data_IF_839861422942
#
_entry.id   IF_839861422942
#
_cell.length_a   1.000
_cell.length_b   1.000
_cell.length_c   1.000
_cell.angle_alpha   90.00
_cell.angle_beta   90.00
_cell.angle_gamma   90.00
#
_symmetry.space_group_name_H-M   'P 1'
#
loop_
_entity.id
_entity.type
_entity.pdbx_description
1 polymer ?
#
# COMPACT_ATOMS: atom_id res chain seq x y z
N UNK A 1 10.88 13.97 -25.53
CA UNK A 1 9.50 13.50 -24.61
C UNK A 1 10.14 12.24 -23.75
N UNK A 2 9.52 11.87 -22.43
CA UNK A 2 9.73 10.78 -21.60
C UNK A 2 8.73 10.50 -21.57
N UNK A 3 8.54 8.78 -21.44
CA UNK A 3 7.60 8.25 -21.65
C UNK A 3 6.84 7.73 -20.33
N UNK A 4 7.43 8.43 -19.50
CA UNK A 4 6.78 8.88 -17.92
C UNK A 4 6.14 9.72 -17.73
N UNK A 5 5.43 10.45 -19.05
CA UNK A 5 4.44 11.49 -18.72
C UNK A 5 2.98 11.37 -18.69
N UNK A 6 2.93 10.12 -19.56
CA UNK A 6 1.53 9.77 -19.55
C UNK A 6 0.22 9.81 -18.36
N UNK A 7 -0.72 10.23 -18.41
CA UNK A 7 -1.38 10.03 -17.27
C UNK A 7 -2.27 8.89 -17.17
N UNK A 8 -1.82 8.39 -15.67
CA UNK A 8 -2.29 6.96 -15.36
C UNK A 8 -3.29 6.70 -15.58
N UNK A 9 -4.37 6.11 -16.07
CA UNK A 9 -5.61 5.78 -16.47
C UNK A 9 -6.45 5.44 -14.89
N UNK A 10 -7.61 6.33 -15.08
CA UNK A 10 -8.10 6.47 -13.58
C UNK A 10 -8.95 5.20 -13.28
N UNK A 11 -9.07 4.17 -12.19
CA UNK A 11 -10.12 3.35 -12.43
C UNK A 11 -11.63 3.93 -12.44
N UNK A 12 -12.39 3.72 -13.10
CA UNK A 12 -13.92 3.87 -13.38
C UNK A 12 -14.95 2.84 -12.66
N UNK A 13 -15.09 1.67 -12.55
CA UNK A 13 -15.66 0.88 -12.19
C UNK A 13 -14.63 0.33 -10.50
N UNK A 14 -16.11 0.37 -10.16
CA UNK A 14 -16.12 0.03 -8.14
C UNK A 14 -15.01 -1.46 -8.18
N UNK A 15 -14.64 -2.54 -9.16
CA UNK A 15 -14.02 -3.32 -8.92
C UNK A 15 -12.36 -3.32 -9.58
N UNK A 16 -12.32 -2.04 -10.22
CA UNK A 16 -10.71 -1.03 -10.50
C UNK A 16 -10.72 -0.64 -9.12
N UNK A 17 -11.63 0.15 -8.55
CA UNK A 17 -11.23 1.23 -7.73
C UNK A 17 -11.45 0.34 -6.37
N UNK A 18 -11.86 -0.68 -6.13
CA UNK A 18 -11.39 -1.44 -5.07
C UNK A 18 -9.92 -2.78 -5.30
N UNK A 19 -9.89 -2.74 -6.51
CA UNK A 19 -8.38 -3.54 -7.02
C UNK A 19 -7.10 -2.83 -6.52
N UNK A 20 -7.27 -1.12 -7.22
CA UNK A 20 -6.21 -0.10 -6.33
C UNK A 20 -6.40 -0.14 -5.09
N UNK A 21 -7.05 0.52 -4.23
CA UNK A 21 -7.18 0.20 -3.06
C UNK A 21 -7.02 -1.24 -1.73
N UNK A 22 -6.81 -1.89 -2.81
CA UNK A 22 -6.49 -3.49 -2.35
C UNK A 22 -4.79 -3.39 -2.51
N UNK A 23 -4.33 -2.80 -3.74
CA UNK A 23 -2.82 -2.28 -4.21
C UNK A 23 -2.30 -1.57 -3.04
N UNK A 24 -2.97 -0.58 -2.73
CA UNK A 24 -2.76 0.65 -1.71
C UNK A 24 -2.57 -0.11 0.06
N UNK A 25 -3.59 -0.81 0.53
CA UNK A 25 -3.22 -1.24 1.68
C UNK A 25 -1.95 -2.77 1.45
N UNK A 26 -2.00 -3.63 0.58
CA UNK A 26 -0.92 -4.58 0.54
C UNK A 26 0.53 -3.74 0.64
N UNK A 27 0.57 -2.71 0.09
CA UNK A 27 2.00 -2.11 0.01
C UNK A 27 1.92 -1.55 1.09
N UNK A 28 0.98 -1.05 1.86
CA UNK A 28 1.36 -0.46 3.10
C UNK A 28 1.98 -1.08 4.00
N UNK A 29 1.34 -2.27 4.13
CA UNK A 29 1.41 -3.43 5.01
C UNK A 29 3.21 -4.35 5.09
N UNK A 30 3.08 -4.35 3.45
CA UNK A 30 4.85 -4.39 3.42
C UNK A 30 6.09 -3.57 3.63
N UNK A 31 5.26 -2.40 3.36
CA UNK A 31 6.40 -1.09 3.54
C UNK A 31 6.77 -1.20 5.53
N UNK A 32 5.34 -1.38 5.99
CA UNK A 32 5.93 -1.68 7.66
C UNK A 32 6.53 -3.36 8.15
N UNK A 33 6.23 -3.53 7.04
CA UNK A 33 7.27 -4.68 7.44
C UNK A 33 8.75 -4.70 6.85
N UNK A 34 9.23 -4.35 5.74
CA UNK A 34 10.16 -3.89 5.24
C UNK A 34 11.18 -3.08 5.90
N UNK A 35 10.57 -1.89 6.79
CA UNK A 35 11.01 -0.78 7.69
C UNK A 35 11.87 -1.17 9.03
N UNK A 36 10.10 -2.01 9.58
CA UNK A 36 11.06 -3.27 10.42
C UNK A 36 12.23 -4.26 10.77
N UNK A 37 12.16 -4.93 9.72
CA UNK A 37 13.36 -5.73 8.93
C UNK A 37 15.00 -4.64 8.90
N UNK A 38 14.59 -3.41 8.42
CA UNK A 38 15.80 -2.08 7.74
C UNK A 38 16.10 -2.13 6.10
N UNK A 39 15.35 -2.63 5.22
CA UNK A 39 15.44 -2.86 3.85
C UNK A 39 15.47 -1.96 3.27
N UNK A 40 16.07 -0.97 3.19
CA UNK A 40 16.23 -0.04 2.43
C UNK A 40 15.85 0.43 1.21
N UNK A 41 16.38 -0.36 -0.08
CA UNK A 41 16.01 -0.70 -1.20
C UNK A 41 14.55 -1.64 -1.48
N UNK A 42 14.70 -2.80 -1.29
CA UNK A 42 13.01 -2.85 -1.06
C UNK A 42 11.46 -1.79 -1.06
N UNK A 43 12.03 -1.10 0.26
CA UNK A 43 11.40 0.11 0.48
C UNK A 43 11.18 0.96 -0.50
N UNK A 44 12.09 1.78 -0.95
CA UNK A 44 12.16 2.68 -1.93
C UNK A 44 11.24 1.52 -3.61
N UNK A 45 11.55 0.34 -3.65
CA UNK A 45 10.29 -0.25 -4.87
C UNK A 45 9.15 -0.31 -4.19
N UNK A 46 8.91 -0.71 -2.90
CA UNK A 46 7.46 -0.57 -2.40
C UNK A 46 6.58 0.87 -2.23
N UNK A 47 7.39 1.82 -2.03
CA UNK A 47 6.94 3.44 -2.16
C UNK A 47 6.76 3.70 -3.74
N UNK A 48 7.32 3.36 -4.84
CA UNK A 48 7.19 3.36 -6.13
C UNK A 48 5.76 2.58 -6.44
N UNK A 49 5.50 1.23 -6.17
CA UNK A 49 4.17 0.79 -6.07
C UNK A 49 2.82 1.58 -5.53
N UNK A 50 3.43 1.98 -3.95
CA UNK A 50 2.31 2.42 -3.47
C UNK A 50 1.75 3.84 -4.19
N UNK A 51 2.58 4.63 -4.80
CA UNK A 51 2.29 5.48 -5.96
C UNK A 51 1.70 5.19 -7.04
N UNK A 52 1.82 4.10 -7.68
CA UNK A 52 1.23 3.24 -9.19
C UNK A 52 -0.24 2.91 -8.49
N UNK A 53 -0.26 2.65 -7.48
CA UNK A 53 -1.23 2.14 -7.31
C UNK A 53 -2.65 3.67 -6.40
N UNK A 54 -1.83 4.13 -5.55
CA UNK A 54 -2.66 5.92 -5.62
C UNK A 54 -3.17 6.84 -6.49
N UNK A 55 -2.50 7.00 -7.92
CA UNK A 55 -2.57 7.43 -8.77
C UNK A 55 -3.63 7.05 -9.77
N UNK A 56 -3.92 5.82 -9.23
CA UNK A 56 -4.66 4.84 -9.85
C UNK A 56 -6.53 4.72 -9.66
N UNK A 57 -6.07 5.79 -8.40
CA UNK A 57 -7.45 6.15 -8.08
C UNK A 57 -8.33 7.23 -7.79
N UNK A 58 -9.83 7.58 -8.54
CA UNK A 58 -10.65 8.29 -8.53
C UNK A 58 -10.23 9.53 -7.81
N UNK A 59 -9.81 10.73 -8.10
CA UNK A 59 -10.03 12.12 -7.19
C UNK A 59 -10.42 12.04 -6.25
N UNK A 60 -11.97 11.93 -5.99
CA UNK A 60 -13.32 11.37 -5.19
C UNK A 60 -12.29 10.37 -4.09
N UNK A 61 -12.13 9.54 -4.53
CA UNK A 61 -11.84 8.39 -3.58
C UNK A 61 -9.74 8.77 -3.10
N UNK A 62 -9.14 9.27 -3.24
CA UNK A 62 -7.89 10.00 -3.52
C UNK A 62 -8.01 10.83 -2.11
N UNK A 63 -9.25 11.46 -2.55
CA UNK A 63 -9.14 12.88 -1.27
C UNK A 63 -9.80 12.27 -0.07
N UNK A 64 -10.34 10.95 -0.34
CA UNK A 64 -10.94 10.93 1.03
C UNK A 64 -10.11 9.69 1.59
N UNK A 65 -8.60 9.66 1.15
CA UNK A 65 -7.48 9.18 2.01
C UNK A 65 -6.61 10.14 2.55
N UNK A 66 -6.88 11.05 3.51
CA UNK A 66 -6.45 11.77 4.12
C UNK A 66 -5.45 12.03 4.64
N UNK A 67 -5.30 10.66 5.41
CA UNK A 67 -4.54 10.20 6.36
C UNK A 67 -2.97 9.56 5.48
N UNK A 68 -3.05 10.00 4.49
CA UNK A 68 -2.20 9.24 3.25
C UNK A 68 -1.38 11.18 2.89
N UNK A 69 -0.16 11.30 3.36
CA UNK A 69 0.39 12.60 2.94
C UNK A 69 0.04 12.46 1.78
N UNK A 70 -0.27 13.95 0.27
CA UNK A 70 -0.37 13.56 -1.06
C UNK A 70 1.11 14.48 -1.30
N UNK A 71 1.67 15.02 -0.44
CA UNK A 71 2.63 15.72 -0.79
C UNK A 71 3.95 14.76 -0.79
N UNK A 72 3.95 13.48 -0.09
CA UNK A 72 4.72 12.40 0.39
C UNK A 72 4.60 11.30 -0.94
N UNK A 73 2.92 11.51 -1.24
CA UNK A 73 2.96 10.77 -3.11
C UNK A 73 4.09 11.49 -4.06
N UNK A 74 3.75 12.97 -3.85
CA UNK A 74 4.92 13.75 -4.67
C UNK A 74 6.40 13.46 -5.00
N UNK A 75 6.49 13.59 -3.44
CA UNK A 75 8.10 12.82 -3.21
C UNK A 75 8.12 12.37 -3.51
N UNK A 76 7.55 10.51 -3.69
CA UNK A 76 8.11 9.64 -4.04
C UNK A 76 9.41 8.87 -5.26
N UNK A 77 9.28 10.01 -6.89
CA UNK A 77 9.84 9.47 -7.31
C UNK A 77 11.32 10.71 -7.09
N UNK A 78 11.55 11.55 -6.38
CA UNK A 78 12.12 12.02 -6.47
C UNK A 78 13.43 11.25 -5.14
N UNK A 79 12.47 10.61 -3.70
CA UNK A 79 12.25 10.10 -3.23
C UNK A 79 13.47 8.19 -3.48
N UNK A 80 12.79 7.76 -4.17
CA UNK A 80 13.02 6.22 -4.94
C UNK A 80 14.56 6.24 -5.30
N UNK A 81 14.97 7.72 -5.87
CA UNK A 81 15.92 7.87 -6.73
C UNK A 81 17.34 8.18 -5.34
N UNK A 82 16.88 8.33 -4.21
CA UNK A 82 17.85 8.97 -3.51
C UNK A 82 18.22 7.48 -2.15
N UNK A 83 17.68 6.62 -2.35
CA UNK A 83 17.63 5.35 -1.69
C UNK A 83 17.69 5.65 -0.10
N UNK A 84 16.85 5.90 0.06
CA UNK A 84 16.45 6.26 2.00
C UNK A 84 16.30 4.75 2.49
N UNK A 85 17.82 5.10 3.81
CA UNK A 85 17.67 4.13 4.74
C UNK A 85 17.52 4.46 6.21
N UNK A 86 17.66 3.41 7.60
CA UNK A 86 17.32 3.95 8.53
C UNK A 86 15.59 4.94 9.12
N UNK A 87 16.46 5.50 9.91
CA UNK A 87 15.40 6.97 10.16
C UNK A 87 14.39 7.70 9.38
N UNK A 88 15.46 8.39 7.78
CA UNK A 88 15.19 8.92 7.23
C UNK A 88 13.58 7.95 6.36
N UNK A 89 14.10 6.59 6.21
CA UNK A 89 12.90 5.63 5.79
C UNK A 89 11.95 5.86 6.36
N UNK A 90 12.07 5.47 7.62
CA UNK A 90 10.95 5.28 8.93
C UNK A 90 9.72 6.27 9.16
N UNK A 91 10.61 7.94 8.93
CA UNK A 91 10.41 8.99 9.22
C UNK A 91 8.93 8.42 7.37
N UNK A 92 9.49 8.72 6.61
CA UNK A 92 8.49 8.93 4.81
C UNK A 92 8.05 8.07 5.48
N UNK A 93 7.88 6.62 5.78
CA UNK A 93 7.09 5.17 5.57
C UNK A 93 5.92 6.01 6.61
N UNK A 94 6.37 6.22 7.62
CA UNK A 94 4.73 6.45 8.63
C UNK A 94 4.30 8.01 8.08
N UNK A 95 4.74 8.85 7.13
CA UNK A 95 3.68 9.69 6.07
C UNK A 95 2.83 8.76 5.29
N UNK A 96 3.07 7.88 4.92
CA UNK A 96 2.34 6.90 3.38
C UNK A 96 1.53 5.48 4.23
N UNK A 97 2.47 5.21 4.96
CA UNK A 97 1.94 3.97 5.69
C UNK A 97 1.62 3.72 6.97
N UNK A 98 1.21 5.04 7.85
CA UNK A 98 1.19 4.77 9.19
C UNK A 98 0.07 4.28 9.99
N UNK A 99 0.04 3.41 11.14
CA UNK A 99 -1.68 2.97 11.43
C UNK A 99 -3.06 3.25 10.91
N UNK A 100 -2.97 4.77 10.97
CA UNK A 100 -4.10 5.35 10.70
C UNK A 100 -4.27 5.89 9.54
N UNK A 101 -3.33 5.48 8.58
CA UNK A 101 -3.25 5.98 6.78
C UNK A 101 -4.20 4.01 6.33
N UNK A 102 -2.98 2.96 7.07
CA UNK A 102 -3.44 1.79 6.91
C UNK A 102 -4.85 1.30 7.17
N UNK A 103 -5.79 1.99 8.40
CA UNK A 103 -6.44 1.55 8.73
C UNK A 103 -7.81 2.57 8.01
N UNK A 104 -7.42 3.47 7.63
CA UNK A 104 -8.70 4.26 6.81
C UNK A 104 -8.62 3.80 5.21
N UNK A 105 -7.64 3.00 4.36
CA UNK A 105 -7.26 2.50 3.68
C UNK A 105 -8.03 1.01 3.70
N UNK A 106 -7.99 0.27 4.68
CA UNK A 106 -9.12 -0.56 4.93
C UNK A 106 -10.91 -0.52 4.83
N UNK A 107 -11.35 0.90 5.64
CA UNK A 107 -12.08 1.19 5.43
C UNK A 107 -12.51 1.39 4.20
N UNK A 108 -11.82 1.91 3.41
CA UNK A 108 -12.24 2.53 1.58
C UNK A 108 -12.26 1.00 1.62
N UNK A 109 -11.70 0.13 1.21
CA UNK A 109 -11.63 -0.92 0.72
C UNK A 109 -12.86 -1.79 1.30
N UNK A 110 -13.01 -1.76 2.78
CA UNK A 110 -14.68 -2.34 3.09
C UNK A 110 -15.57 -1.63 2.60
N UNK A 111 -15.75 -0.13 2.38
CA UNK A 111 -16.88 0.89 1.79
C UNK A 111 -16.76 -0.22 0.22
N UNK A 112 -15.93 -0.46 -0.73
CA UNK A 112 -16.24 -0.99 -2.09
C UNK A 112 -16.86 -2.69 -2.05
N UNK A 113 -15.88 -3.27 -1.12
CA UNK A 113 -16.05 -4.48 -0.78
C UNK A 113 -17.85 -5.00 -0.40
N UNK A 114 -18.12 -3.92 0.26
CA UNK A 114 -19.70 -3.77 0.50
C UNK A 114 -20.34 -3.56 -0.73
N UNK A 115 -20.64 -3.05 -1.32
CA UNK A 115 -21.33 -2.75 -2.75
C UNK A 115 -20.95 -3.87 -3.89
N UNK A 116 -20.16 -4.42 -3.53
CA UNK A 116 -19.66 -5.95 -4.85
C UNK A 116 -20.19 -6.96 -3.65
N UNK A 117 -20.58 -7.06 -3.00
CA UNK A 117 -21.52 -8.40 -2.25
C UNK A 117 -19.97 -9.17 -1.77
N UNK A 118 -19.15 -8.38 -1.52
CA UNK A 118 -17.32 -9.25 -1.24
C UNK A 118 -17.82 -8.98 0.85
N UNK A 119 -17.12 -10.06 1.15
CA UNK A 119 -16.49 -10.39 2.71
C UNK A 119 -15.90 -9.12 3.01
N UNK A 120 -16.51 -8.42 3.86
CA UNK A 120 -15.22 -7.42 4.89
C UNK A 120 -14.31 -7.83 5.33
N UNK A 121 -13.36 -7.15 5.21
CA UNK A 121 -11.66 -7.12 6.03
C UNK A 121 -11.60 -7.09 7.22
N UNK A 122 -11.21 -7.54 8.70
CA UNK A 122 -10.85 -6.76 9.66
C UNK A 122 -9.73 -5.79 9.95
N UNK A 123 -9.80 -5.51 10.90
CA UNK A 123 -8.79 -4.37 11.27
C UNK A 123 -7.22 -4.21 10.92
N UNK A 124 -6.94 -5.99 10.92
CA UNK A 124 -5.62 -6.73 10.22
C UNK A 124 -5.77 -6.10 8.99
N UNK A 125 -6.77 -6.02 7.93
CA UNK A 125 -6.92 -5.78 6.37
C UNK A 125 -6.70 -7.50 5.98
N UNK A 126 -7.35 -8.84 6.79
CA UNK A 126 -7.54 -9.68 6.12
C UNK A 126 -8.88 -10.50 6.31
N UNK A 127 -9.63 -11.15 5.43
CA UNK A 127 -10.97 -11.51 5.44
C UNK A 127 -11.25 -11.54 7.39
N UNK A 128 -12.31 -10.55 7.83
CA UNK A 128 -13.03 -11.95 8.52
C UNK A 128 -13.43 -12.99 8.94
N UNK A 129 -12.82 -14.25 9.31
CA UNK A 129 -12.70 -15.25 9.36
C UNK A 129 -11.28 -16.57 9.57
N UNK A 130 -10.63 -15.35 8.98
CA UNK A 130 -9.56 -15.99 8.63
C UNK A 130 -8.12 -15.79 9.60
N UNK A 131 -8.25 -14.63 10.33
CA UNK A 131 -7.67 -14.26 11.09
C UNK A 131 -7.49 -14.96 12.82
N UNK A 132 -7.15 -16.47 12.64
CA UNK A 132 -7.66 -17.30 13.80
C UNK A 132 -6.90 -18.76 13.54
N UNK A 133 -5.74 -18.40 13.86
CA UNK A 133 -5.11 -20.00 13.86
C UNK A 133 -4.46 -20.55 12.88
N UNK A 134 -4.07 -19.56 11.93
CA UNK A 134 -2.97 -20.02 10.89
C UNK A 134 -1.40 -19.05 10.67
N UNK A 135 -0.73 -19.20 11.68
CA UNK A 135 0.97 -19.68 11.15
C UNK A 135 1.60 -17.87 11.61
N UNK A 136 2.17 -18.24 12.23
CA UNK A 136 4.19 -17.53 11.96
C UNK A 136 4.17 -17.24 10.45
N UNK A 137 3.71 -16.65 9.56
CA UNK A 137 3.59 -16.13 8.31
C UNK A 137 5.14 -15.32 7.81
N UNK A 138 6.35 -15.93 7.65
CA UNK A 138 7.31 -14.90 7.45
C UNK A 138 6.85 -14.60 6.20
N UNK A 139 7.20 -13.02 5.98
CA UNK A 139 6.80 -12.18 4.66
C UNK A 139 7.06 -13.24 3.51
N UNK A 140 5.85 -13.11 2.81
CA UNK A 140 5.86 -14.16 1.68
C UNK A 140 6.73 -13.60 0.54
N UNK A 141 7.47 -12.94 0.71
CA UNK A 141 8.85 -12.29 -0.29
C UNK A 141 10.01 -12.68 0.16
N UNK A 142 10.41 -13.82 0.94
CA UNK A 142 11.03 -14.25 1.52
C UNK A 142 11.46 -15.62 0.52
N UNK A 143 12.37 -16.17 -0.66
CA UNK A 143 12.05 -17.24 -1.63
C UNK A 143 13.59 -17.83 -0.83
N UNK A 144 13.37 -18.22 0.81
CA UNK A 144 14.13 -18.98 0.92
C UNK A 144 13.63 -20.73 1.11
N UNK A 145 13.96 -21.36 0.11
CA UNK A 145 13.37 -22.54 -0.03
C UNK A 145 14.19 -23.41 1.69
N UNK A 146 13.78 -23.58 2.31
CA UNK A 146 13.87 -24.39 3.14
C UNK A 146 14.24 -25.97 2.55
N UNK A 147 15.42 -26.21 2.13
CA UNK A 147 15.49 -27.41 1.75
C UNK A 147 15.27 -28.33 3.17
N UNK A 148 15.11 -29.29 3.14
CA UNK A 148 15.69 -30.97 4.15
C UNK A 148 15.97 -31.77 3.48
#
# INVERSE_FOLDING_TARGET
MNDFEKPTEKATTPKEILNALQGVKAVQSDIMGIVNLGGGAAASMALAFLRAYYEKLPEDVARRLDKIDPKAMQCIPSVTGMHLTGESLKEFAEKVASPESFTQTVRAVNAYRRKLGLPLLGPDGWPAGEGGDAVKQTPRWCPIKNGA
#
